data_IF_014634511312
#
_entry.id   IF_014634511312
#
_cell.length_a   1.000
_cell.length_b   1.000
_cell.length_c   1.000
_cell.angle_alpha   90.00
_cell.angle_beta   90.00
_cell.angle_gamma   90.00
#
_symmetry.space_group_name_H-M   'P 1'
#
loop_
_entity.id
_entity.type
_entity.pdbx_description
1 polymer ?
#
# COMPACT_ATOMS: atom_id res chain seq x y z
N UNK A 1 -15.54 -30.83 -5.86
CA UNK A 1 -14.14 -30.41 -4.84
C UNK A 1 -14.59 -28.84 -5.52
N UNK A 2 -14.60 -27.72 -4.81
CA UNK A 2 -14.64 -26.02 -5.42
C UNK A 2 -13.54 -25.95 -5.75
N UNK A 3 -13.19 -25.07 -6.91
CA UNK A 3 -11.25 -24.90 -7.15
C UNK A 3 -11.80 -23.14 -7.23
N UNK A 4 -11.00 -22.76 -5.71
CA UNK A 4 -10.62 -21.42 -5.43
C UNK A 4 -10.32 -20.85 -6.38
N UNK A 5 -10.30 -19.56 -7.08
CA UNK A 5 -9.16 -19.26 -8.30
C UNK A 5 -7.97 -19.00 -7.47
N UNK A 6 -6.82 -19.29 -7.98
CA UNK A 6 -5.80 -18.95 -7.83
C UNK A 6 -5.13 -17.81 -7.54
N UNK A 7 -5.11 -16.89 -6.61
CA UNK A 7 -4.59 -14.97 -6.97
C UNK A 7 -3.50 -14.99 -5.89
N UNK A 8 -2.75 -13.80 -6.22
CA UNK A 8 -0.86 -14.10 -5.38
C UNK A 8 -1.42 -12.86 -4.37
N UNK A 9 -0.68 -12.97 -3.35
CA UNK A 9 -1.24 -11.54 -2.32
C UNK A 9 -0.17 -10.17 -3.07
N UNK A 10 -0.95 -9.32 -2.73
CA UNK A 10 -0.40 -7.83 -3.28
C UNK A 10 1.07 -7.71 -2.58
N UNK A 11 1.49 -6.95 -3.67
CA UNK A 11 3.22 -6.56 -3.86
C UNK A 11 3.21 -5.42 -2.66
N UNK A 12 4.56 -5.63 -2.21
CA UNK A 12 4.71 -4.50 -1.26
C UNK A 12 4.63 -3.09 -1.16
N UNK A 13 3.53 -2.38 -0.28
CA UNK A 13 3.09 -1.44 -0.14
C UNK A 13 4.38 -0.35 -1.14
N UNK A 14 5.30 -0.19 -0.30
CA UNK A 14 6.51 0.62 -1.21
C UNK A 14 6.29 0.77 -2.89
N UNK A 15 5.76 -0.59 -3.21
CA UNK A 15 5.81 -0.30 -4.84
C UNK A 15 3.96 0.18 -5.51
N UNK A 16 3.31 0.65 -4.15
CA UNK A 16 1.77 1.02 -4.64
C UNK A 16 1.87 1.95 -5.50
N UNK A 17 1.07 1.81 -6.69
CA UNK A 17 1.13 2.95 -7.25
C UNK A 17 2.11 2.79 -8.52
N UNK A 18 2.83 2.42 -8.63
CA UNK A 18 4.24 1.95 -9.56
C UNK A 18 4.14 0.52 -10.68
N UNK A 19 3.34 -0.14 -10.28
CA UNK A 19 3.28 -1.61 -11.36
C UNK A 19 1.29 -1.69 -12.00
N UNK A 20 2.06 -2.19 -13.19
CA UNK A 20 0.23 -2.60 -13.92
C UNK A 20 0.36 -3.61 -13.88
N UNK A 21 -0.45 -4.45 -13.94
CA UNK A 21 -0.90 -5.44 -13.98
C UNK A 21 -2.20 -6.23 -14.96
N UNK A 22 -1.49 -7.07 -15.57
CA UNK A 22 -2.81 -7.60 -16.75
C UNK A 22 -4.05 -8.12 -16.19
N UNK A 23 -4.79 -9.04 -15.00
CA UNK A 23 -5.39 -9.38 -14.31
C UNK A 23 -5.84 -9.24 -13.09
N UNK A 24 -5.21 -8.19 -12.57
CA UNK A 24 -5.01 -7.85 -11.13
C UNK A 24 -3.93 -8.70 -10.56
N UNK A 25 -4.37 -9.42 -9.47
CA UNK A 25 -3.39 -10.87 -9.56
C UNK A 25 -3.64 -12.13 -8.96
N UNK A 26 -4.69 -12.53 -10.11
CA UNK A 26 -5.18 -13.94 -10.48
C UNK A 26 -3.83 -14.35 -11.22
N UNK A 27 -4.26 -15.41 -10.62
CA UNK A 27 -3.02 -16.70 -11.63
C UNK A 27 -3.12 -16.72 -13.14
N UNK A 28 -1.71 -16.39 -13.29
CA UNK A 28 -0.92 -15.91 -14.86
C UNK A 28 -0.87 -14.44 -15.07
N UNK A 29 -1.71 -13.53 -14.37
CA UNK A 29 -1.56 -12.05 -14.18
C UNK A 29 -0.07 -11.54 -14.22
N UNK A 30 0.24 -10.98 -14.86
CA UNK A 30 1.90 -10.66 -15.38
C UNK A 30 1.41 -8.81 -14.98
N UNK A 31 2.47 -8.59 -13.98
CA UNK A 31 2.66 -7.33 -13.33
C UNK A 31 4.25 -6.37 -13.63
N UNK A 32 4.09 -5.43 -14.03
CA UNK A 32 5.62 -5.22 -14.39
C UNK A 32 5.35 -3.32 -13.76
N UNK A 33 6.42 -3.09 -13.33
CA UNK A 33 6.91 -1.43 -13.15
C UNK A 33 8.22 -1.08 -14.45
N UNK A 34 7.84 0.07 -14.90
CA UNK A 34 8.66 0.51 -15.97
C UNK A 34 9.95 1.48 -15.50
N UNK A 35 10.83 1.22 -15.87
CA UNK A 35 12.20 2.10 -15.16
C UNK A 35 12.09 2.78 -16.35
N UNK A 36 12.95 3.96 -16.11
CA UNK A 36 13.29 5.10 -17.24
C UNK A 36 14.62 4.75 -17.91
N UNK A 37 15.49 4.00 -16.98
CA UNK A 37 16.51 3.30 -18.40
C UNK A 37 16.11 1.77 -18.12
N UNK A 38 15.26 1.28 -18.87
CA UNK A 38 15.39 -0.58 -19.51
C UNK A 38 16.32 -0.28 -20.70
N UNK A 39 17.71 -0.11 -19.77
CA UNK A 39 18.78 -0.92 -21.42
C UNK A 39 19.15 -1.61 -21.06
N UNK A 40 18.66 -2.58 -21.96
CA UNK A 40 18.50 -3.69 -22.65
C UNK A 40 20.13 -4.64 -22.35
N UNK A 41 21.08 -3.75 -21.20
CA UNK A 41 21.85 -4.49 -21.60
C UNK A 41 22.52 -4.51 -19.95
N UNK A 42 21.73 -4.49 -18.75
CA UNK A 42 21.77 -4.71 -17.39
C UNK A 42 21.29 -5.90 -17.20
N UNK A 43 21.76 -7.07 -17.02
CA UNK A 43 21.09 -8.55 -16.83
C UNK A 43 20.39 -8.44 -15.66
N UNK A 44 20.20 -7.27 -15.61
CA UNK A 44 18.83 -7.25 -14.37
C UNK A 44 17.67 -7.79 -14.73
N UNK A 45 17.57 -8.68 -13.24
CA UNK A 45 15.58 -10.13 -13.61
C UNK A 45 14.64 -8.43 -13.81
N UNK A 46 13.80 -8.45 -15.05
CA UNK A 46 13.22 -7.33 -15.55
C UNK A 46 11.99 -7.57 -14.54
N UNK A 47 12.14 -5.63 -14.15
CA UNK A 47 10.97 -5.76 -13.50
C UNK A 47 9.26 -6.00 -13.66
N UNK A 48 8.84 -7.38 -13.34
CA UNK A 48 8.12 -8.12 -14.52
C UNK A 48 7.84 -9.49 -13.44
N UNK A 49 6.79 -9.42 -12.73
CA UNK A 49 6.23 -10.55 -12.11
C UNK A 49 5.10 -11.04 -12.30
N UNK A 50 4.81 -12.71 -12.59
CA UNK A 50 3.95 -13.50 -12.80
C UNK A 50 3.11 -14.31 -12.04
N UNK A 51 1.77 -13.98 -11.66
CA UNK A 51 1.09 -15.03 -10.70
C UNK A 51 0.86 -16.62 -11.61
N UNK A 52 2.00 -17.13 -10.33
CA UNK A 52 1.63 -18.93 -10.85
C UNK A 52 1.00 -19.31 -10.17
N UNK A 53 0.80 -20.68 -9.96
CA UNK A 53 -0.23 -21.64 -10.22
C UNK A 53 -0.37 -22.29 -7.99
N UNK A 54 1.10 -21.48 -7.48
CA UNK A 54 0.91 -21.81 -6.39
C UNK A 54 0.45 -20.71 -5.08
N UNK A 55 -0.20 -19.62 -6.52
CA UNK A 55 -0.63 -18.54 -5.38
C UNK A 55 0.69 -17.50 -5.25
N UNK A 56 1.85 -17.89 -5.42
CA UNK A 56 2.56 -17.05 -5.38
C UNK A 56 3.74 -16.33 -6.48
N UNK A 57 4.23 -15.28 -6.19
CA UNK A 57 4.91 -14.29 -7.63
C UNK A 57 5.79 -15.07 -8.29
N UNK A 58 6.21 -15.20 -9.19
CA UNK A 58 7.79 -15.32 -10.17
C UNK A 58 8.79 -14.92 -9.35
N UNK A 59 8.92 -13.78 -9.28
CA UNK A 59 9.87 -13.05 -8.56
C UNK A 59 9.58 -11.69 -7.53
N UNK A 60 10.16 -10.98 -7.57
CA UNK A 60 10.01 -9.72 -6.46
C UNK A 60 9.91 -8.38 -7.49
N UNK A 61 9.87 -7.17 -7.17
CA UNK A 61 10.19 -5.73 -8.09
C UNK A 61 11.13 -5.26 -7.03
N UNK A 62 12.14 -4.70 -7.81
CA UNK A 62 13.06 -3.78 -7.40
C UNK A 62 13.04 -2.35 -7.21
N UNK A 63 13.42 -1.32 -6.84
CA UNK A 63 12.95 0.17 -6.94
C UNK A 63 14.09 0.21 -8.03
N UNK A 64 13.56 1.16 -9.11
CA UNK A 64 14.43 1.59 -9.90
C UNK A 64 15.46 2.85 -9.56
N UNK A 65 16.47 3.55 -10.08
CA UNK A 65 17.74 4.12 -9.67
C UNK A 65 17.38 5.34 -9.70
N UNK A 66 16.18 5.94 -10.16
CA UNK A 66 15.53 7.29 -10.72
C UNK A 66 14.35 7.25 -8.98
N UNK A 67 13.94 6.48 -8.87
CA UNK A 67 13.09 6.29 -7.36
C UNK A 67 13.61 6.34 -6.06
N UNK A 68 14.10 7.84 -5.75
CA UNK A 68 14.76 7.74 -4.88
C UNK A 68 14.08 9.83 -4.17
N UNK A 69 14.36 9.94 -2.90
CA UNK A 69 14.03 10.87 -1.79
C UNK A 69 13.00 10.19 -0.26
N UNK A 70 11.91 10.75 -0.56
CA UNK A 70 11.65 10.85 0.80
C UNK A 70 10.00 11.15 0.49
N UNK A 71 9.08 10.75 1.53
CA UNK A 71 7.67 11.38 1.70
C UNK A 71 7.37 12.76 2.48
N UNK A 72 7.04 13.30 1.75
CA UNK A 72 6.56 14.78 2.86
C UNK A 72 5.74 14.52 4.24
N UNK A 73 5.93 15.66 5.18
CA UNK A 73 4.80 14.96 5.94
C UNK A 73 3.26 15.55 6.21
N UNK A 74 2.14 14.67 5.92
CA UNK A 74 1.17 14.79 5.24
C UNK A 74 0.86 15.90 6.01
N UNK A 75 0.16 16.72 5.10
CA UNK A 75 -0.68 18.01 5.21
C UNK A 75 -1.49 18.06 6.01
N UNK A 76 -2.70 17.17 6.18
CA UNK A 76 -3.74 16.94 6.37
C UNK A 76 -4.16 15.55 7.01
N UNK A 77 -3.67 15.71 8.52
CA UNK A 77 -4.81 14.55 9.42
C UNK A 77 -5.81 14.93 10.07
N UNK A 78 -7.09 14.07 10.32
CA UNK A 78 -7.98 14.24 11.29
C UNK A 78 -7.25 14.65 12.77
N UNK A 79 -8.49 15.55 13.07
CA UNK A 79 -8.23 16.12 14.39
C UNK A 79 -8.09 14.40 15.67
N UNK A 80 -7.10 14.39 16.63
CA UNK A 80 -6.48 13.86 17.30
C UNK A 80 -5.78 12.26 16.03
N UNK A 81 -5.51 12.43 14.98
CA UNK A 81 -4.50 11.47 14.65
C UNK A 81 -2.67 11.68 14.50
N UNK A 82 -1.70 11.00 14.78
CA UNK A 82 -0.82 11.18 14.60
C UNK A 82 -0.13 10.22 14.38
N UNK A 83 0.92 10.88 13.07
CA UNK A 83 1.96 9.40 12.75
C UNK A 83 3.00 9.44 13.89
N UNK A 84 3.36 8.10 13.91
CA UNK A 84 4.90 8.07 14.13
C UNK A 84 5.80 7.18 13.72
N UNK A 85 6.77 7.82 12.87
CA UNK A 85 7.86 7.83 11.84
C UNK A 85 9.51 7.30 12.47
N UNK A 86 9.17 6.13 13.10
CA UNK A 86 10.90 5.68 13.51
C UNK A 86 11.95 6.04 12.31
N UNK A 87 11.82 5.40 11.27
CA UNK A 87 12.61 5.24 10.06
C UNK A 87 12.85 6.20 9.13
N UNK A 88 12.07 7.37 9.72
CA UNK A 88 11.72 8.01 8.70
C UNK A 88 11.01 8.59 7.83
N UNK A 89 11.00 9.51 6.67
CA UNK A 89 9.79 9.07 5.39
C UNK A 89 10.83 9.02 4.35
N UNK A 90 12.09 7.85 3.66
CA UNK A 90 12.47 7.17 2.91
C UNK A 90 11.41 6.13 2.20
N UNK A 91 11.65 5.86 0.80
CA UNK A 91 11.16 4.72 0.59
C UNK A 91 11.06 3.88 1.63
N UNK A 92 9.76 2.99 1.60
CA UNK A 92 9.68 1.60 1.94
C UNK A 92 9.44 2.15 3.61
N UNK A 93 9.80 3.56 4.23
CA UNK A 93 9.63 3.65 5.65
C UNK A 93 8.28 3.10 5.85
N UNK A 94 8.23 3.10 7.22
CA UNK A 94 7.01 2.61 7.67
C UNK A 94 5.97 3.97 9.03
N UNK A 95 5.21 4.27 9.12
CA UNK A 95 4.72 5.00 10.27
C UNK A 95 3.86 4.25 11.05
N UNK A 96 3.40 4.32 12.34
CA UNK A 96 2.64 3.62 12.68
C UNK A 96 1.44 4.74 12.98
N UNK A 97 0.17 4.80 13.13
CA UNK A 97 -0.82 5.37 12.92
C UNK A 97 -1.18 5.31 14.76
N UNK A 98 -1.12 6.91 15.14
CA UNK A 98 -1.62 7.22 16.22
C UNK A 98 -3.06 7.73 16.84
N UNK A 99 -4.33 7.14 17.34
CA UNK A 99 -5.00 7.92 17.64
C UNK A 99 -4.85 8.45 18.76
N UNK A 100 -5.77 9.60 19.32
CA UNK A 100 -4.86 10.01 20.63
C UNK A 100 -6.02 10.05 21.38
N UNK A 101 -7.43 9.67 21.51
CA UNK A 101 -8.21 8.86 22.15
C UNK A 101 -7.82 7.16 22.66
N UNK A 102 -8.19 7.00 23.86
CA UNK A 102 -7.92 5.63 24.73
C UNK A 102 -9.45 5.29 24.01
N UNK A 103 -8.75 3.52 23.63
CA UNK A 103 -9.89 2.60 22.95
C UNK A 103 -10.69 3.53 21.66
N UNK A 104 -9.69 3.79 20.89
CA UNK A 104 -9.53 4.40 19.66
C UNK A 104 -8.72 3.77 18.63
N UNK A 105 -9.68 3.09 17.57
CA UNK A 105 -8.71 2.51 16.82
C UNK A 105 -8.74 2.89 14.65
N UNK A 106 -7.65 3.24 14.23
CA UNK A 106 -7.43 3.34 12.81
C UNK A 106 -8.03 2.88 11.97
N UNK A 107 -9.27 3.53 11.30
CA UNK A 107 -9.80 2.67 9.95
C UNK A 107 -9.66 3.71 8.93
N UNK A 108 -9.54 2.82 7.71
CA UNK A 108 -9.39 3.71 6.17
C UNK A 108 -11.26 3.87 5.80
N UNK A 109 -11.30 5.16 5.51
CA UNK A 109 -12.32 5.63 4.79
C UNK A 109 -12.25 5.86 3.26
N UNK A 110 -13.13 5.36 2.72
CA UNK A 110 -13.43 5.75 1.34
C UNK A 110 -12.94 8.00 1.33
N UNK A 111 -12.81 8.15 0.10
CA UNK A 111 -13.07 9.76 0.03
C UNK A 111 -13.93 10.18 0.41
N UNK A 112 -14.71 9.98 -0.20
CA UNK A 112 -16.58 10.53 -0.23
C UNK A 112 -17.21 10.09 1.16
N UNK A 113 -16.65 9.44 2.06
CA UNK A 113 -17.59 8.96 2.95
C UNK A 113 -17.24 9.72 4.65
N UNK A 114 -17.80 9.32 5.30
CA UNK A 114 -17.84 9.99 6.61
C UNK A 114 -18.02 9.20 7.68
N UNK A 115 -17.54 9.46 9.07
CA UNK A 115 -17.86 8.61 10.15
C UNK A 115 -19.76 8.20 10.15
N UNK A 116 -20.59 9.31 9.44
CA UNK A 116 -22.06 9.11 9.93
C UNK A 116 -22.20 8.26 9.05
N UNK A 117 -21.63 7.78 7.49
CA UNK A 117 -22.31 6.83 6.53
C UNK A 117 -21.82 5.65 7.10
N UNK A 118 -21.46 5.18 8.02
CA UNK A 118 -21.04 4.16 8.75
C UNK A 118 -21.94 3.04 9.13
N UNK A 119 -22.59 2.35 8.38
CA UNK A 119 -23.19 1.99 8.87
C UNK A 119 -23.62 0.04 9.81
N UNK A 120 -23.76 0.07 11.11
CA UNK A 120 -23.41 -0.93 11.98
C UNK A 120 -22.91 -2.54 11.35
N UNK A 121 -23.09 -2.84 10.41
CA UNK A 121 -23.00 -3.87 8.99
C UNK A 121 -21.88 -3.73 8.83
N UNK A 122 -21.41 -2.46 8.36
CA UNK A 122 -19.82 -2.19 7.72
C UNK A 122 -18.83 -2.77 8.77
N UNK A 123 -17.94 -3.10 8.06
CA UNK A 123 -16.14 -3.29 8.89
C UNK A 123 -15.21 -2.48 7.94
N UNK A 124 -14.99 -1.15 7.97
CA UNK A 124 -13.92 -0.90 7.51
C UNK A 124 -12.86 -0.92 7.90
N UNK A 125 -11.83 -1.58 6.83
CA UNK A 125 -10.41 -1.84 7.36
C UNK A 125 -9.92 -0.87 8.17
N UNK A 126 -9.05 -2.12 8.94
CA UNK A 126 -8.29 -1.29 10.19
C UNK A 126 -6.49 -1.18 9.60
N UNK A 127 -6.31 0.17 10.07
CA UNK A 127 -5.18 0.74 8.99
C UNK A 127 -4.04 0.97 10.02
N UNK A 128 -3.25 0.13 10.86
CA UNK A 128 -2.32 0.26 12.22
C UNK A 128 -1.12 1.37 11.44
N UNK A 129 -0.57 1.19 9.64
CA UNK A 129 0.62 2.26 9.38
C UNK A 129 0.37 2.49 7.93
N UNK A 130 1.14 3.32 7.64
CA UNK A 130 1.49 3.81 6.42
C UNK A 130 2.75 3.75 6.00
N UNK A 131 2.87 3.50 4.63
CA UNK A 131 4.22 3.06 3.74
C UNK A 131 4.53 4.64 3.20
N UNK A 132 5.63 5.12 3.01
CA UNK A 132 6.75 5.37 1.70
C UNK A 132 6.70 4.80 0.53
N UNK A 133 6.14 4.96 -0.88
CA UNK A 133 5.80 4.37 -2.06
C UNK A 133 6.90 5.08 -2.86
N UNK A 134 7.48 4.39 -3.61
CA UNK A 134 8.06 4.79 -4.37
C UNK A 134 7.55 6.55 -5.62
N UNK A 135 6.64 6.43 -5.04
CA UNK A 135 5.81 7.70 -5.57
C UNK A 135 6.22 8.87 -4.84
N UNK A 136 6.49 8.83 -4.21
CA UNK A 136 6.97 9.75 -2.19
C UNK A 136 5.79 9.94 -2.16
N UNK A 137 4.38 9.21 -2.09
CA UNK A 137 3.43 9.09 -1.30
C UNK A 137 2.92 8.29 -0.38
N UNK A 138 2.62 8.67 0.81
CA UNK A 138 2.04 7.88 2.24
C UNK A 138 0.55 6.80 1.12
N UNK A 139 1.11 5.67 1.67
CA UNK A 139 0.01 4.60 1.53
C UNK A 139 -0.48 3.44 2.69
N UNK A 140 -1.96 3.34 2.47
CA UNK A 140 -2.92 4.19 2.22
C UNK A 140 -2.76 5.97 2.86
N UNK A 141 -3.16 6.57 2.03
CA UNK A 141 -3.34 7.67 2.25
C UNK A 141 -3.78 8.49 3.65
N UNK A 142 -3.08 8.93 4.34
CA UNK A 142 -3.56 9.30 6.01
C UNK A 142 -4.42 9.91 6.02
N UNK A 143 -4.80 11.20 4.98
CA UNK A 143 -6.01 11.95 4.81
C UNK A 143 -7.05 10.95 5.01
N UNK A 144 -7.36 9.69 4.39
CA UNK A 144 -8.34 9.02 4.58
C UNK A 144 -8.53 8.42 5.73
N UNK A 145 -7.55 8.36 6.65
CA UNK A 145 -7.71 7.64 8.03
C UNK A 145 -8.82 8.79 8.95
N UNK A 146 -9.23 7.55 9.66
CA UNK A 146 -9.96 8.24 11.04
C UNK A 146 -9.80 7.07 12.02
N UNK A 147 -9.98 8.13 13.48
CA UNK A 147 -10.17 7.00 14.48
C UNK A 147 -11.64 7.18 15.23
N UNK A 148 -12.07 5.49 15.51
CA UNK A 148 -13.05 5.08 15.95
C UNK A 148 -12.87 4.56 17.52
N UNK A 149 -13.99 4.93 17.94
CA UNK A 149 -14.06 3.70 19.39
C UNK A 149 -14.35 2.18 18.61
N UNK A 150 -13.35 1.59 19.57
CA UNK A 150 -13.67 -0.08 19.05
C UNK A 150 -14.87 -0.36 20.04
N UNK A 151 -15.49 -1.43 18.65
CA UNK A 151 -17.04 -1.51 19.77
C UNK A 151 -16.36 -3.01 20.30
#
# INVERSE_FOLDING_TARGET
AMVQPVTCDPPPSKFHGLYHCTNGFQFDSVCQIKCKEEDLQSGHETNVIRCRKDGNWSGSFHLCPEMQGHCSPPKQLSGGLKLQCPDGSGIGAECTILCSEHHTEPILLPANETLQDIQHWMKPPRVKKVVCTGELKWYPCPSLVRCIKGC
#
